data_IF_885622144235
#
_entry.id   IF_885622144235
#
_cell.length_a   1.000
_cell.length_b   1.000
_cell.length_c   1.000
_cell.angle_alpha   90.00
_cell.angle_beta   90.00
_cell.angle_gamma   90.00
#
_symmetry.space_group_name_H-M   'P 1'
#
loop_
_entity.id
_entity.type
_entity.pdbx_description
1 polymer ?
#
# COMPACT_ATOMS: atom_id res chain seq x y z
N UNK A 1 -90.57 19.58 13.48
CA UNK A 1 -89.07 19.54 14.49
C UNK A 1 -88.44 18.09 13.59
N UNK A 2 -87.94 19.50 12.64
CA UNK A 2 -86.94 18.83 11.68
C UNK A 2 -85.41 18.71 11.87
N UNK A 3 -85.10 17.38 12.48
CA UNK A 3 -83.59 16.75 12.88
C UNK A 3 -82.34 16.87 11.74
N UNK A 4 -81.50 18.00 12.02
CA UNK A 4 -80.40 18.23 11.09
C UNK A 4 -79.65 16.87 11.17
N UNK A 5 -78.78 16.60 9.88
CA UNK A 5 -77.71 15.31 9.75
C UNK A 5 -76.89 15.70 10.16
N UNK A 6 -75.75 15.16 10.84
CA UNK A 6 -73.94 15.50 11.47
C UNK A 6 -73.45 15.18 10.32
N UNK A 7 -72.39 16.07 9.89
CA UNK A 7 -71.34 15.49 8.82
C UNK A 7 -70.15 14.90 9.26
N UNK A 8 -70.31 13.56 8.15
CA UNK A 8 -68.96 12.88 7.94
C UNK A 8 -67.72 13.23 7.89
N UNK A 9 -67.24 13.38 9.12
CA UNK A 9 -65.55 14.05 9.10
C UNK A 9 -64.49 12.49 7.92
N UNK A 10 -64.26 13.05 7.25
CA UNK A 10 -63.64 12.87 5.95
C UNK A 10 -61.94 12.15 7.00
N UNK A 11 -61.85 11.34 7.00
CA UNK A 11 -60.14 10.94 7.64
C UNK A 11 -59.31 10.89 6.73
N UNK A 12 -59.00 12.01 5.45
CA UNK A 12 -57.65 11.15 4.47
C UNK A 12 -56.68 11.22 5.41
N UNK A 13 -56.10 9.35 5.10
CA UNK A 13 -54.94 8.99 5.85
C UNK A 13 -54.09 9.30 4.65
N UNK A 14 -53.01 9.72 4.99
CA UNK A 14 -52.12 10.19 3.79
C UNK A 14 -50.94 9.19 4.17
N UNK A 15 -50.54 8.41 2.97
CA UNK A 15 -50.42 7.31 3.07
C UNK A 15 -48.44 7.64 3.00
N UNK A 16 -47.81 8.57 3.54
CA UNK A 16 -45.98 8.91 3.25
C UNK A 16 -45.86 7.17 2.50
N UNK A 17 -45.59 7.24 1.58
CA UNK A 17 -44.06 6.72 1.05
C UNK A 17 -42.65 7.12 1.54
N UNK A 18 -42.30 6.22 2.45
CA UNK A 18 -40.63 6.73 2.96
C UNK A 18 -39.89 5.89 1.92
N UNK A 19 -39.54 6.50 0.60
CA UNK A 19 -38.51 5.76 -0.69
C UNK A 19 -37.02 5.96 0.97
N UNK A 20 -36.80 5.15 0.88
CA UNK A 20 -35.41 4.65 1.14
C UNK A 20 -34.15 4.62 0.15
N UNK A 21 -33.77 6.01 0.06
CA UNK A 21 -32.86 5.72 -1.01
C UNK A 21 -31.38 4.73 -0.39
N UNK A 22 -31.51 3.95 -0.81
CA UNK A 22 -29.84 3.01 -0.19
C UNK A 22 -28.88 3.84 -0.21
N UNK A 23 -28.08 4.31 0.27
CA UNK A 23 -26.97 5.18 -0.17
C UNK A 23 -26.05 3.55 0.07
N UNK A 24 -25.49 3.39 -0.85
CA UNK A 24 -24.01 1.60 -1.35
C UNK A 24 -23.25 2.75 -1.14
N UNK A 25 -21.95 2.28 0.45
CA UNK A 25 -21.00 3.12 0.15
C UNK A 25 -20.47 2.30 -0.49
N UNK A 26 -19.65 2.23 -1.54
CA UNK A 26 -18.87 1.67 -2.20
C UNK A 26 -17.24 1.94 -1.47
N UNK A 27 -17.04 1.15 -0.27
CA UNK A 27 -15.65 0.99 0.27
C UNK A 27 -14.48 0.73 -0.82
N UNK A 28 -14.20 1.88 -1.54
CA UNK A 28 -12.94 1.82 -2.63
C UNK A 28 -11.93 1.39 -1.77
N UNK A 29 -11.34 0.44 -1.57
CA UNK A 29 -10.33 0.12 -1.07
C UNK A 29 -8.93 1.74 -1.46
N UNK A 30 -9.02 2.63 -0.05
CA UNK A 30 -7.79 3.32 -0.24
C UNK A 30 -6.45 2.94 -1.34
N UNK A 31 -6.02 3.36 -2.12
CA UNK A 31 -4.44 3.51 -2.81
C UNK A 31 -3.93 3.37 -1.56
N UNK A 32 -2.91 2.42 -1.41
CA UNK A 32 -1.82 2.42 -0.85
C UNK A 32 -0.77 3.65 -1.09
N UNK A 33 -0.58 4.39 0.45
CA UNK A 33 -0.22 5.62 0.50
C UNK A 33 1.13 5.56 -0.20
N UNK A 34 1.10 5.20 -1.31
CA UNK A 34 2.69 5.63 -2.46
C UNK A 34 2.62 6.91 -2.53
N UNK A 35 4.06 7.04 -1.88
CA UNK A 35 4.60 8.66 -1.88
C UNK A 35 5.19 9.23 -3.11
N UNK A 36 5.50 10.26 -3.23
CA UNK A 36 6.29 10.80 -4.69
C UNK A 36 7.36 9.78 -5.29
N UNK A 37 7.28 9.37 -6.60
CA UNK A 37 8.27 8.56 -6.89
C UNK A 37 9.54 9.26 -6.67
N UNK A 38 10.45 8.27 -6.21
CA UNK A 38 11.76 9.02 -6.06
C UNK A 38 12.90 8.23 -7.32
N UNK A 39 13.73 8.95 -7.92
CA UNK A 39 14.12 8.59 -9.04
C UNK A 39 15.80 8.64 -8.36
N UNK A 40 16.33 7.74 -8.33
CA UNK A 40 18.31 7.28 -7.69
C UNK A 40 19.22 7.76 -8.64
N UNK A 41 19.76 8.59 -8.77
CA UNK A 41 21.06 8.94 -9.41
C UNK A 41 21.75 7.97 -9.51
N UNK A 42 22.44 7.91 -10.92
CA UNK A 42 23.68 7.37 -10.69
C UNK A 42 24.77 8.01 -10.24
N UNK A 43 25.24 7.72 -9.29
CA UNK A 43 26.90 8.17 -8.55
C UNK A 43 28.31 8.10 -9.61
N UNK A 44 29.14 9.02 -9.44
CA UNK A 44 30.22 8.70 -10.43
C UNK A 44 31.14 7.56 -10.66
N UNK A 45 30.45 6.83 -9.45
CA UNK A 45 31.38 5.36 -9.24
C UNK A 45 30.37 4.20 -10.20
N UNK A 46 29.11 4.77 -10.30
CA UNK A 46 28.26 3.80 -11.22
C UNK A 46 27.09 3.43 -11.16
N UNK A 47 27.09 3.17 -9.84
CA UNK A 47 26.32 2.76 -8.46
C UNK A 47 25.14 3.67 -8.13
N UNK A 48 23.78 3.35 -7.68
CA UNK A 48 22.48 4.15 -7.73
C UNK A 48 22.03 3.92 -5.86
N UNK A 49 22.41 4.50 -5.34
CA UNK A 49 22.13 4.50 -3.99
C UNK A 49 21.42 5.36 -2.85
N UNK A 50 20.29 4.39 -2.15
CA UNK A 50 19.26 5.69 -1.55
C UNK A 50 19.11 4.67 0.01
N UNK A 51 18.12 5.42 0.88
CA UNK A 51 18.00 4.62 2.07
C UNK A 51 16.76 4.42 2.07
N UNK A 52 15.99 3.53 2.79
CA UNK A 52 14.50 3.45 2.78
C UNK A 52 14.46 3.31 3.97
N UNK A 53 13.43 3.60 4.77
CA UNK A 53 12.90 3.37 6.23
C UNK A 53 11.77 2.25 6.39
N UNK A 54 11.58 1.48 6.94
CA UNK A 54 11.09 0.06 6.80
C UNK A 54 10.20 1.01 8.77
N UNK A 55 8.76 1.24 8.23
CA UNK A 55 7.92 1.59 9.55
C UNK A 55 6.80 0.55 10.38
N UNK A 56 6.07 0.55 10.85
CA UNK A 56 4.83 0.04 10.97
C UNK A 56 4.25 -0.26 9.23
N UNK A 57 4.22 -1.93 8.92
CA UNK A 57 3.47 -1.94 7.48
C UNK A 57 3.66 -0.41 6.08
N UNK A 58 4.76 -0.05 6.30
CA UNK A 58 5.25 1.12 5.32
C UNK A 58 6.35 0.79 5.03
N UNK A 59 7.03 1.28 3.69
CA UNK A 59 8.44 1.63 3.42
C UNK A 59 8.35 3.33 3.01
N UNK A 60 9.28 3.63 3.29
CA UNK A 60 9.68 5.03 3.04
C UNK A 60 11.36 5.90 2.19
N UNK A 61 11.10 5.72 1.42
CA UNK A 61 10.17 5.91 -0.08
C UNK A 61 9.89 4.55 0.00
N UNK A 62 8.47 4.34 -1.12
CA UNK A 62 7.63 3.15 -1.38
C UNK A 62 7.68 2.73 -2.83
N UNK A 63 7.97 4.28 -3.53
CA UNK A 63 7.97 3.78 -5.18
C UNK A 63 9.65 4.26 -5.60
N UNK A 64 10.54 3.43 -6.05
CA UNK A 64 12.16 3.48 -6.20
C UNK A 64 12.18 3.75 -7.54
N UNK A 65 12.85 4.34 -8.40
CA UNK A 65 12.89 4.49 -10.21
C UNK A 65 14.35 4.14 -9.98
N UNK A 66 15.07 3.63 -10.84
CA UNK A 66 16.71 2.99 -11.33
C UNK A 66 16.68 2.64 -12.69
N UNK A 67 18.03 2.78 -12.97
CA UNK A 67 18.75 2.49 -14.33
C UNK A 67 18.66 0.92 -14.66
N UNK A 68 18.32 0.38 -15.44
CA UNK A 68 18.61 -1.01 -15.55
C UNK A 68 20.04 -0.91 -16.03
N UNK A 69 20.75 -2.44 -15.69
CA UNK A 69 22.29 -2.79 -16.30
C UNK A 69 23.36 -1.79 -14.97
N UNK A 70 22.30 -0.93 -14.11
CA UNK A 70 23.41 -0.27 -13.25
C UNK A 70 23.13 -0.94 -11.43
N UNK A 71 24.48 -1.01 -10.75
CA UNK A 71 24.00 -1.37 -9.31
C UNK A 71 23.41 -0.54 -8.97
N UNK A 72 22.51 -1.35 -7.74
CA UNK A 72 21.60 -0.33 -6.78
C UNK A 72 21.81 -0.98 -5.26
N UNK A 73 22.27 -0.13 -4.45
CA UNK A 73 22.68 -0.40 -3.37
C UNK A 73 21.59 0.40 -2.21
N UNK A 74 20.88 -0.45 -1.91
CA UNK A 74 19.88 0.17 -0.33
C UNK A 74 20.64 0.40 0.65
N UNK A 75 20.18 1.19 1.87
CA UNK A 75 20.01 0.98 2.85
C UNK A 75 18.92 0.67 3.55
N UNK A 76 18.64 -0.42 4.25
CA UNK A 76 17.44 -0.37 4.80
C UNK A 76 17.06 -0.40 6.37
N UNK A 77 16.73 0.69 6.49
CA UNK A 77 16.87 0.60 8.29
C UNK A 77 15.04 0.86 8.72
N UNK A 78 14.88 -0.29 9.85
CA UNK A 78 13.80 -0.65 10.51
C UNK A 78 13.67 0.59 11.98
N UNK A 79 12.65 1.59 11.68
CA UNK A 79 12.55 2.44 12.93
C UNK A 79 11.69 1.97 14.05
N UNK A 80 11.32 0.45 14.13
CA UNK A 80 10.18 -0.12 14.97
C UNK A 80 10.90 -0.63 16.15
N UNK A 81 10.19 -0.56 17.01
CA UNK A 81 10.85 -0.94 18.14
C UNK A 81 11.09 -2.63 18.48
N UNK A 82 9.87 -3.02 17.84
CA UNK A 82 9.68 -4.75 18.02
C UNK A 82 9.30 -5.45 16.79
N UNK A 83 9.04 -5.69 15.91
CA UNK A 83 8.26 -5.38 14.47
C UNK A 83 9.70 -5.98 13.44
N UNK A 84 9.51 -6.96 13.13
CA UNK A 84 10.73 -7.16 12.52
C UNK A 84 9.66 -7.51 10.86
N UNK A 85 10.84 -6.58 9.89
CA UNK A 85 10.51 -6.36 8.49
C UNK A 85 10.96 -7.70 7.55
N UNK A 86 11.07 -7.66 6.33
CA UNK A 86 11.63 -7.50 5.06
C UNK A 86 11.40 -6.75 3.74
N UNK A 87 12.74 -6.90 2.83
CA UNK A 87 12.28 -6.20 1.79
C UNK A 87 12.46 -7.42 0.52
N UNK A 88 11.79 -7.90 -0.23
CA UNK A 88 11.46 -8.72 -1.08
C UNK A 88 11.45 -7.61 -2.45
N UNK A 89 11.71 -8.18 -3.62
CA UNK A 89 11.56 -8.56 -4.77
C UNK A 89 12.15 -9.63 -5.61
N UNK A 90 10.81 -9.98 -5.92
CA UNK A 90 10.73 -11.23 -6.95
C UNK A 90 11.08 -11.39 -8.44
N UNK A 91 11.73 -11.07 -9.35
CA UNK A 91 11.67 -11.18 -10.65
C UNK A 91 13.08 -11.83 -11.32
N UNK A 92 13.25 -13.32 -10.88
CA UNK A 92 14.85 -13.79 -11.37
C UNK A 92 15.15 -13.41 -12.74
N UNK A 93 14.35 -13.35 -13.81
CA UNK A 93 14.57 -13.00 -14.75
C UNK A 93 15.21 -12.09 -15.68
N UNK A 94 14.48 -10.94 -14.52
CA UNK A 94 15.17 -9.22 -14.69
C UNK A 94 16.57 -9.19 -13.39
N UNK A 95 17.23 -10.09 -13.02
CA UNK A 95 17.65 -10.05 -11.91
C UNK A 95 17.68 -9.70 -11.11
N UNK A 96 16.06 -10.00 -10.30
CA UNK A 96 15.40 -9.14 -9.03
C UNK A 96 15.38 -10.64 -8.29
N UNK A 97 16.42 -11.41 -7.51
CA UNK A 97 15.92 -12.26 -6.55
C UNK A 97 16.50 -11.48 -5.03
N UNK A 98 15.55 -10.60 -4.55
CA UNK A 98 16.26 -9.66 -3.37
C UNK A 98 14.96 -10.55 -2.51
N UNK A 99 15.92 -10.76 -1.22
CA UNK A 99 14.93 -11.32 -0.08
C UNK A 99 16.02 -10.86 0.83
N UNK A 100 15.92 -9.61 1.82
CA UNK A 100 16.27 -8.99 2.76
C UNK A 100 15.72 -9.18 3.96
N UNK A 101 16.11 -9.72 5.13
CA UNK A 101 15.56 -9.20 6.46
C UNK A 101 16.21 -8.27 7.31
N UNK A 102 14.95 -7.58 7.60
CA UNK A 102 15.50 -6.61 8.66
C UNK A 102 14.70 -6.62 10.23
N UNK A 103 15.39 -6.85 10.90
CA UNK A 103 15.39 -6.67 12.10
C UNK A 103 14.71 -5.38 13.01
N UNK A 104 13.97 -5.62 13.68
CA UNK A 104 13.38 -4.07 14.84
C UNK A 104 14.61 -3.50 14.84
N UNK A 105 14.58 -2.16 14.97
CA UNK A 105 15.80 -1.20 15.54
C UNK A 105 17.23 -1.23 14.34
N UNK A 106 17.14 -2.48 13.06
CA UNK A 106 18.59 -2.45 12.44
C UNK A 106 18.38 -1.87 11.38
N UNK A 107 19.69 -1.48 10.61
CA UNK A 107 20.00 -1.49 9.52
C UNK A 107 20.75 -2.30 8.66
N UNK A 108 20.62 -2.51 7.62
CA UNK A 108 21.22 -3.40 6.31
C UNK A 108 21.48 -2.72 5.08
N UNK A 109 22.17 -3.27 4.58
CA UNK A 109 22.40 -2.91 3.24
C UNK A 109 22.22 -4.21 2.10
N UNK A 110 21.27 -3.95 1.40
CA UNK A 110 20.99 -5.35 0.20
C UNK A 110 21.50 -4.54 -1.20
N UNK A 111 22.18 -5.43 -2.09
CA UNK A 111 22.70 -4.87 -3.24
C UNK A 111 22.29 -5.71 -4.95
N UNK A 112 21.67 -5.47 -5.73
CA UNK A 112 21.46 -5.71 -6.67
C UNK A 112 21.83 -5.48 -7.89
N UNK A 113 21.27 -5.66 -8.93
CA UNK A 113 21.60 -5.04 -10.36
C UNK A 113 20.46 -5.73 -11.68
N UNK A 114 19.46 -4.73 -11.35
CA UNK A 114 17.95 -5.05 -12.44
C UNK A 114 18.90 -5.00 -13.96
N UNK A 115 18.31 -5.93 -14.79
CA UNK A 115 18.77 -6.25 -16.02
C UNK A 115 17.81 -5.93 -16.90
N UNK A 116 16.76 -5.72 -17.02
CA UNK A 116 15.33 -5.71 -17.47
C UNK A 116 14.33 -4.27 -17.08
N UNK A 117 13.98 -3.27 -17.77
CA UNK A 117 13.11 -2.26 -17.56
C UNK A 117 11.63 -2.87 -17.33
N UNK A 118 10.97 -1.94 -16.44
CA UNK A 118 9.80 -2.84 -15.92
C UNK A 118 9.43 -2.04 -14.62
N UNK A 119 8.03 -2.81 -14.32
CA UNK A 119 7.84 -2.05 -12.81
C UNK A 119 7.17 -3.55 -11.82
N UNK A 120 8.48 -3.19 -10.74
CA UNK A 120 8.41 -4.46 -10.12
C UNK A 120 7.27 -4.32 -8.44
N UNK A 121 6.86 -5.36 -7.88
CA UNK A 121 6.45 -4.82 -6.29
C UNK A 121 7.43 -5.03 -5.91
N UNK A 122 7.41 -4.21 -4.69
CA UNK A 122 8.56 -4.26 -3.51
C UNK A 122 7.42 -5.29 -2.61
N UNK A 123 7.83 -5.85 -1.24
CA UNK A 123 6.61 -5.93 -0.32
C UNK A 123 7.59 -6.93 1.00
N UNK A 124 7.05 -7.04 2.21
CA UNK A 124 6.92 -7.64 3.27
C UNK A 124 5.92 -8.76 3.20
N UNK A 125 6.60 -10.22 3.55
CA UNK A 125 5.52 -10.81 3.63
C UNK A 125 5.77 -11.68 4.78
N UNK A 126 6.55 -11.00 6.15
CA UNK A 126 6.45 -11.01 7.36
C UNK A 126 4.77 -11.53 8.26
N UNK A 127 4.79 -12.35 8.91
CA UNK A 127 3.31 -12.81 9.09
C UNK A 127 3.79 -13.19 10.84
N UNK A 128 2.84 -12.92 11.84
CA UNK A 128 2.95 -13.62 13.15
C UNK A 128 1.37 -14.24 12.93
N UNK A 129 1.23 -15.53 13.26
CA UNK A 129 0.10 -16.36 12.89
C UNK A 129 -0.60 -15.98 14.08
N UNK A 130 -2.24 -16.00 14.21
CA UNK A 130 -3.08 -15.78 13.38
C UNK A 130 -3.15 -14.74 12.53
N UNK A 131 -2.61 -13.60 12.62
CA UNK A 131 -2.96 -12.29 11.95
C UNK A 131 -2.27 -12.06 10.28
N UNK A 132 -2.99 -10.95 10.15
CA UNK A 132 -2.36 -11.05 8.05
C UNK A 132 -0.78 -11.00 8.16
N UNK A 133 -0.15 -10.84 7.03
CA UNK A 133 0.59 -10.52 6.69
C UNK A 133 1.36 -9.01 6.66
N UNK A 134 2.42 -8.33 6.64
CA UNK A 134 2.69 -7.17 6.44
C UNK A 134 2.57 -6.60 5.00
N UNK A 135 2.27 -7.31 4.16
CA UNK A 135 1.86 -7.67 3.02
C UNK A 135 0.18 -6.91 3.13
N UNK A 136 -0.73 -7.54 3.26
CA UNK A 136 -2.13 -7.64 3.72
C UNK A 136 -2.62 -6.29 4.20
N UNK A 137 -1.47 -5.96 5.03
CA UNK A 137 -1.41 -4.96 6.05
C UNK A 137 -0.96 -3.38 4.96
N UNK A 138 -0.78 -3.92 4.11
CA UNK A 138 -0.48 -2.80 3.00
C UNK A 138 0.95 -2.02 2.51
N UNK A 139 2.41 -3.11 3.20
CA UNK A 139 3.23 -2.91 3.24
C UNK A 139 3.77 -3.41 2.14
N UNK A 140 3.94 -2.61 0.95
CA UNK A 140 3.99 -2.49 -0.48
C UNK A 140 4.55 -1.67 -1.01
N UNK A 141 5.52 -1.44 -2.15
CA UNK A 141 5.97 -0.50 -2.73
C UNK A 141 6.69 -0.92 -4.57
N UNK A 142 7.05 -0.18 -5.06
CA UNK A 142 7.25 -0.15 -6.09
C UNK A 142 8.72 -0.22 -6.70
N UNK A 143 9.56 -1.16 -7.25
CA UNK A 143 10.77 -0.47 -7.90
C UNK A 143 10.34 -0.39 -9.56
N UNK A 144 10.42 1.17 -9.90
CA UNK A 144 10.40 1.16 -11.70
C UNK A 144 11.88 0.95 -12.43
N UNK A 145 12.40 0.14 -13.07
CA UNK A 145 13.53 0.17 -13.81
C UNK A 145 13.26 0.52 -15.33
N UNK A 146 14.35 1.74 -15.36
CA UNK A 146 14.29 2.29 -16.64
C UNK A 146 15.31 2.14 -17.41
#
# INVERSE_FOLDING_TARGET
MQKAPKPLLNIMATVWLLTSVGVTIIHGAEPSQSGPPMMIPVAADGVQRATVTLDSYSYNPNHLIVEAGKPVELTLTSVTTIIPHNFLIQNPAGGLSVKQDVSAGKTVTVTFTPTQPGTFPIYCDKRLWPMPSHRDKGMEGTLEVR
#
